data_IF_165967057235
#
_entry.id   IF_165967057235
#
_cell.length_a   1.000
_cell.length_b   1.000
_cell.length_c   1.000
_cell.angle_alpha   90.00
_cell.angle_beta   90.00
_cell.angle_gamma   90.00
#
_symmetry.space_group_name_H-M   'P 1'
#
loop_
_entity.id
_entity.type
_entity.pdbx_description
1 polymer ?
#
# COMPACT_ATOMS: atom_id res chain seq x y z
N UNK A 1 -1.60 14.30 15.09
CA UNK A 1 -1.98 14.37 13.24
C UNK A 1 -1.86 12.98 13.55
N UNK A 2 -3.22 12.57 12.02
CA UNK A 2 -2.96 11.66 12.04
C UNK A 2 -2.79 10.97 10.19
N UNK A 3 -2.21 10.41 10.14
CA UNK A 3 -2.06 10.33 8.35
C UNK A 3 -2.38 8.71 8.07
N UNK A 4 -2.66 8.68 6.71
CA UNK A 4 -2.87 6.96 6.05
C UNK A 4 -2.11 7.31 5.03
N UNK A 5 -1.24 6.21 5.30
CA UNK A 5 -0.13 5.74 4.40
C UNK A 5 -0.73 4.62 3.05
N UNK A 6 -0.22 5.05 2.16
CA UNK A 6 -1.31 3.95 1.34
C UNK A 6 0.03 3.20 0.02
N UNK A 7 0.53 2.17 0.52
CA UNK A 7 1.40 1.76 -0.50
C UNK A 7 1.23 -0.04 -0.76
N UNK A 8 1.27 -0.25 -2.41
CA UNK A 8 0.84 -1.75 -2.50
C UNK A 8 1.96 -2.51 -1.29
N UNK A 9 3.22 -2.45 -1.71
CA UNK A 9 4.10 -3.60 -0.88
C UNK A 9 4.65 -2.66 0.61
N UNK A 10 4.61 -3.93 1.90
CA UNK A 10 4.89 -3.04 2.80
C UNK A 10 5.55 -4.25 3.51
N UNK A 11 5.98 -4.14 5.10
CA UNK A 11 6.39 -5.11 6.07
C UNK A 11 5.44 -6.67 5.90
N UNK A 12 5.84 -7.80 5.70
CA UNK A 12 6.97 -8.23 6.26
C UNK A 12 8.31 -8.04 4.49
N UNK A 13 7.87 -7.78 3.52
CA UNK A 13 8.42 -7.35 2.14
C UNK A 13 9.12 -6.23 2.43
N UNK A 14 10.43 -6.13 2.05
CA UNK A 14 11.75 -5.46 2.36
C UNK A 14 11.59 -3.99 2.08
N UNK A 15 11.07 -3.08 2.01
CA UNK A 15 10.68 -2.05 1.61
C UNK A 15 10.81 -0.78 2.22
N UNK A 16 11.76 0.44 1.49
CA UNK A 16 11.98 1.77 2.23
C UNK A 16 10.80 2.36 3.28
N UNK A 17 10.10 2.49 2.34
CA UNK A 17 8.30 2.70 3.58
C UNK A 17 8.51 2.03 4.74
N UNK A 18 8.77 0.75 5.28
CA UNK A 18 8.68 0.27 6.42
C UNK A 18 9.07 1.40 7.49
N UNK A 19 11.14 1.75 7.08
CA UNK A 19 11.53 2.67 7.75
C UNK A 19 10.68 4.10 8.18
N UNK A 20 10.09 4.42 6.99
CA UNK A 20 9.59 5.88 7.25
C UNK A 20 8.37 5.86 8.26
N UNK A 21 7.40 4.48 8.01
CA UNK A 21 6.29 4.09 8.91
C UNK A 21 6.79 4.23 10.49
N UNK A 22 7.72 3.77 10.55
CA UNK A 22 8.60 3.87 11.82
C UNK A 22 8.86 4.98 12.12
N UNK A 23 9.70 6.00 11.68
CA UNK A 23 9.81 7.45 11.81
C UNK A 23 8.57 8.18 11.70
N UNK A 24 7.40 7.76 11.15
CA UNK A 24 5.93 9.13 11.46
C UNK A 24 5.87 8.38 12.66
N UNK A 25 6.03 7.23 13.36
CA UNK A 25 5.35 6.54 14.60
C UNK A 25 6.33 7.23 15.83
N UNK A 26 7.79 7.24 15.36
CA UNK A 26 8.54 7.74 16.40
C UNK A 26 8.47 8.74 16.73
N UNK A 27 7.77 10.08 15.62
CA UNK A 27 7.52 11.83 15.78
C UNK A 27 6.32 11.57 16.35
N UNK A 28 5.59 10.53 16.54
CA UNK A 28 4.28 10.65 17.00
C UNK A 28 3.18 11.17 16.96
N UNK A 29 2.89 11.19 15.42
CA UNK A 29 2.00 10.70 14.84
C UNK A 29 1.47 9.31 14.53
N UNK A 30 -0.23 9.30 14.50
CA UNK A 30 -1.18 8.39 14.68
C UNK A 30 -0.99 7.96 13.04
N UNK A 31 -0.53 6.60 12.89
CA UNK A 31 -0.05 5.96 11.51
C UNK A 31 -1.32 4.95 10.84
N UNK A 32 -1.70 4.56 10.14
CA UNK A 32 -2.92 3.84 9.41
C UNK A 32 -2.03 3.34 8.18
N UNK A 33 -1.78 2.09 8.14
CA UNK A 33 -1.29 1.59 6.40
C UNK A 33 -1.99 0.79 5.53
N UNK A 34 -2.62 1.37 4.35
CA UNK A 34 -3.54 0.64 3.76
C UNK A 34 -2.51 -0.50 2.71
N UNK A 35 -1.97 -1.47 2.81
CA UNK A 35 -1.42 -2.03 1.95
C UNK A 35 -1.53 -3.18 1.35
N UNK A 36 -0.90 -4.33 0.44
CA UNK A 36 -1.97 -5.49 0.23
C UNK A 36 -1.06 -6.65 0.53
N UNK A 37 -1.15 -7.74 0.68
CA UNK A 37 -0.75 -8.96 1.08
C UNK A 37 0.54 -9.23 0.56
N UNK A 38 1.59 -9.87 1.11
CA UNK A 38 2.97 -9.69 0.77
C UNK A 38 3.00 -11.05 0.14
N UNK A 39 3.45 -10.52 -1.36
CA UNK A 39 4.18 -11.57 -2.09
C UNK A 39 5.35 -11.52 -3.01
N UNK A 40 5.98 -10.17 -2.89
CA UNK A 40 7.20 -9.70 -3.07
C UNK A 40 8.05 -10.36 -2.76
N UNK A 41 9.45 -10.54 -3.91
CA UNK A 41 9.21 -10.92 -5.42
C UNK A 41 8.37 -11.63 -5.65
N UNK A 42 8.49 -13.06 -5.09
CA UNK A 42 8.41 -14.49 -6.04
C UNK A 42 6.87 -14.44 -6.23
N UNK A 43 6.19 -14.20 -5.96
CA UNK A 43 4.18 -13.71 -5.95
C UNK A 43 3.89 -15.07 -5.76
N UNK A 44 4.48 -15.03 -4.50
CA UNK A 44 4.69 -16.09 -3.43
C UNK A 44 4.02 -15.48 -2.07
N UNK A 45 3.06 -16.55 -0.80
CA UNK A 45 2.25 -15.44 0.19
C UNK A 45 3.62 -15.87 1.00
N UNK A 46 4.17 -15.16 2.09
CA UNK A 46 4.47 -15.07 2.62
C UNK A 46 4.28 -15.92 4.24
N UNK A 47 5.10 -16.38 5.18
CA UNK A 47 4.57 -17.06 6.11
C UNK A 47 3.62 -16.37 7.15
N UNK A 48 2.84 -17.43 7.38
CA UNK A 48 1.45 -16.81 7.97
C UNK A 48 0.24 -15.72 7.19
N UNK A 49 0.76 -15.41 6.08
CA UNK A 49 -0.41 -15.14 4.59
C UNK A 49 -1.25 -15.80 4.03
N UNK A 50 -2.13 -15.49 3.36
CA UNK A 50 -2.44 -16.21 2.40
C UNK A 50 -3.91 -15.49 1.79
N UNK A 51 -4.32 -15.28 0.51
CA UNK A 51 -5.57 -15.07 0.08
C UNK A 51 -6.63 -14.58 1.51
N UNK A 52 -6.86 -15.31 2.56
CA UNK A 52 -7.75 -15.33 3.14
C UNK A 52 -7.26 -14.38 4.33
N UNK A 53 -6.40 -13.78 4.26
CA UNK A 53 -5.57 -12.90 5.13
C UNK A 53 -4.10 -13.35 5.92
N UNK A 54 -3.96 -12.53 7.16
CA UNK A 54 -4.38 -11.50 7.95
C UNK A 54 -4.49 -10.25 7.30
N UNK A 55 -5.75 -9.53 7.53
CA UNK A 55 -6.40 -8.07 6.92
C UNK A 55 -6.30 -6.90 7.76
N UNK A 56 -5.49 -7.18 8.97
CA UNK A 56 -5.13 -6.03 9.95
C UNK A 56 -4.54 -7.26 11.19
N UNK A 57 -3.24 -5.91 11.23
CA UNK A 57 -2.33 -6.15 12.15
C UNK A 57 -1.51 -4.91 12.37
N UNK A 58 -0.79 -5.01 13.45
CA UNK A 58 -0.12 -3.93 13.81
C UNK A 58 1.72 -3.94 13.34
N UNK A 59 2.17 -2.90 12.99
CA UNK A 59 3.55 -2.51 13.32
C UNK A 59 4.46 -1.84 13.54
N UNK A 60 5.28 -1.99 14.95
CA UNK A 60 5.98 -0.84 15.34
C UNK A 60 5.14 0.41 15.83
N UNK A 61 3.74 0.09 16.14
CA UNK A 61 3.12 1.39 16.50
C UNK A 61 1.44 1.62 15.25
N UNK A 62 2.17 1.25 14.15
CA UNK A 62 1.22 1.65 13.21
C UNK A 62 0.54 0.35 13.22
N UNK A 63 -1.19 0.84 12.72
CA UNK A 63 -2.19 -0.24 11.94
C UNK A 63 -2.02 -0.26 11.21
N UNK A 64 -2.01 -2.02 10.36
CA UNK A 64 -1.87 -1.73 8.87
C UNK A 64 -3.20 -2.59 8.66
N UNK A 65 -3.83 -2.20 7.61
CA UNK A 65 -4.78 -2.84 7.15
C UNK A 65 -4.64 -3.58 5.58
N UNK A 66 -4.60 -4.61 5.40
CA UNK A 66 -4.20 -5.40 3.69
C UNK A 66 -5.66 -5.30 2.98
N UNK A 67 -4.85 -5.33 1.70
CA UNK A 67 -6.04 -5.21 0.86
C UNK A 67 -6.14 -6.32 -0.04
N UNK A 68 -6.61 -7.28 -0.38
CA UNK A 68 -6.28 -8.42 -1.76
C UNK A 68 -5.90 -8.07 -2.81
N UNK A 69 -4.93 -8.62 -3.25
CA UNK A 69 -4.36 -8.79 -4.48
C UNK A 69 -3.93 -10.25 -5.73
N UNK A 70 -3.91 -10.16 -6.91
CA UNK A 70 -3.75 -11.05 -7.13
C UNK A 70 -2.20 -11.20 -7.18
N UNK A 71 -1.64 -12.48 -6.80
CA UNK A 71 -0.11 -12.53 -6.55
C UNK A 71 0.84 -12.46 -7.93
N UNK A 72 1.78 -12.14 -7.79
CA UNK A 72 2.57 -12.35 -9.43
C UNK A 72 3.29 -13.64 -9.96
N UNK A 73 2.22 -14.82 -9.59
CA UNK A 73 2.52 -16.25 -9.69
C UNK A 73 3.55 -16.45 -10.67
N UNK A 74 4.83 -16.59 -10.84
CA UNK A 74 5.62 -16.91 -11.89
C UNK A 74 6.16 -15.80 -12.57
N UNK A 75 6.03 -14.92 -12.21
CA UNK A 75 6.34 -13.04 -12.83
C UNK A 75 6.25 -13.26 -14.81
N UNK A 76 4.56 -13.95 -15.10
CA UNK A 76 4.54 -13.52 -16.52
C UNK A 76 3.93 -11.85 -16.64
N UNK A 77 4.33 -11.35 -17.47
CA UNK A 77 3.50 -10.31 -17.85
C UNK A 77 2.33 -10.15 -17.68
N UNK A 78 1.65 -11.38 -17.64
CA UNK A 78 -0.07 -11.70 -17.37
C UNK A 78 -0.10 -11.07 -15.74
N UNK A 79 0.03 -12.37 -15.49
CA UNK A 79 0.58 -12.41 -13.68
C UNK A 79 1.25 -10.77 -13.10
N UNK A 80 1.83 -9.81 -13.99
CA UNK A 80 2.64 -8.89 -13.32
C UNK A 80 1.19 -7.71 -13.53
N UNK A 81 0.55 -7.79 -14.60
CA UNK A 81 -0.39 -6.98 -15.12
C UNK A 81 -1.65 -7.37 -14.19
N UNK A 82 -2.51 -8.10 -13.84
CA UNK A 82 -3.34 -8.23 -13.04
C UNK A 82 -2.59 -8.48 -11.57
N UNK A 83 -1.48 -8.31 -10.75
CA UNK A 83 -1.36 -8.17 -9.58
C UNK A 83 -1.37 -6.51 -9.67
N UNK A 84 -0.77 -5.39 -11.01
CA UNK A 84 -0.97 -3.98 -10.83
C UNK A 84 -2.21 -3.29 -10.68
N UNK A 85 -3.26 -4.51 -11.44
CA UNK A 85 -4.41 -3.54 -11.46
C UNK A 85 -5.34 -4.15 -10.38
N UNK A 86 -5.15 -5.33 -10.05
CA UNK A 86 -6.00 -5.91 -8.77
C UNK A 86 -6.01 -5.37 -7.69
N UNK A 87 -5.07 -5.11 -7.11
CA UNK A 87 -4.14 -4.33 -5.80
C UNK A 87 -4.85 -3.14 -5.64
N UNK A 88 -4.77 -2.24 -6.70
CA UNK A 88 -5.60 -0.51 -6.72
C UNK A 88 -7.02 -0.58 -6.34
N UNK A 89 -8.09 -1.84 -6.76
CA UNK A 89 -9.50 -2.18 -6.76
C UNK A 89 -9.58 -2.65 -5.74
N UNK A 90 -9.18 -3.57 -5.30
CA UNK A 90 -9.18 -4.36 -4.06
C UNK A 90 -8.76 -3.25 -2.50
N UNK A 91 -8.07 -2.16 -3.09
CA UNK A 91 -7.56 -1.19 -1.79
C UNK A 91 -8.87 -0.08 -1.80
N UNK A 92 -9.12 0.14 -3.07
CA UNK A 92 -9.83 0.90 -2.82
C UNK A 92 -11.49 1.14 -2.74
N UNK A 93 -11.82 -0.31 -2.82
CA UNK A 93 -13.02 -1.18 -1.74
C UNK A 93 -12.35 -1.20 -0.12
N UNK A 94 -10.97 -1.60 0.17
CA UNK A 94 -11.29 -1.52 1.29
C UNK A 94 -11.33 -0.48 2.16
N UNK A 95 -10.71 0.30 1.71
CA UNK A 95 -10.84 2.30 2.10
C UNK A 95 -12.68 2.25 3.35
N UNK A 96 -13.08 1.46 2.62
CA UNK A 96 -14.35 1.63 3.94
C UNK A 96 -14.26 0.69 4.85
N UNK A 97 -13.13 -0.21 5.32
CA UNK A 97 -12.46 -0.93 6.62
C UNK A 97 -11.64 0.17 7.31
N UNK A 98 -11.83 1.01 6.82
CA UNK A 98 -10.73 2.40 7.44
C UNK A 98 -11.58 3.03 8.64
N UNK A 99 -11.11 3.45 9.66
CA UNK A 99 -11.85 4.25 11.01
C UNK A 99 -11.39 5.29 10.12
N UNK A 100 -11.19 6.03 9.12
CA UNK A 100 -10.87 7.47 8.75
C UNK A 100 -10.63 8.43 9.75
N UNK A 101 -10.63 9.94 9.64
CA UNK A 101 -9.89 11.27 10.38
C UNK A 101 -9.08 11.31 10.16
N UNK A 102 -8.22 11.27 8.56
CA UNK A 102 -6.94 11.10 8.56
C UNK A 102 -6.61 12.89 8.24
N UNK A 103 -5.93 13.20 8.65
CA UNK A 103 -5.38 14.77 8.40
C UNK A 103 -4.51 14.71 7.09
N UNK A 104 -3.86 13.71 7.15
CA UNK A 104 -3.17 14.14 5.24
C UNK A 104 -3.25 12.76 4.62
N UNK A 105 -2.62 12.45 3.50
CA UNK A 105 -2.51 11.00 2.85
C UNK A 105 -1.10 11.06 2.30
N UNK A 106 -0.29 9.87 2.40
CA UNK A 106 0.86 9.62 2.14
C UNK A 106 1.09 8.47 0.88
N UNK A 107 1.19 8.66 -0.25
CA UNK A 107 1.50 7.49 -1.08
C UNK A 107 3.06 7.32 -1.41
N UNK A 108 3.19 5.92 -0.66
CA UNK A 108 4.28 5.58 -1.60
C UNK A 108 4.33 4.81 -2.69
N UNK A 109 4.45 5.16 -3.70
CA UNK A 109 4.41 4.91 -4.88
C UNK A 109 5.77 4.15 -5.38
N UNK A 110 6.26 2.74 -5.61
CA UNK A 110 6.69 2.17 -5.77
C UNK A 110 6.44 1.69 -7.82
N UNK A 111 5.59 1.47 -8.34
CA UNK A 111 5.15 1.28 -9.89
C UNK A 111 4.25 0.29 -9.82
N UNK A 112 3.43 0.67 -11.13
CA UNK A 112 2.84 1.73 -11.32
C UNK A 112 2.33 2.57 -10.91
N UNK A 113 2.10 4.14 -11.55
CA UNK A 113 1.44 5.09 -10.55
C UNK A 113 0.13 4.84 -10.40
N UNK A 114 -0.84 3.65 -11.11
CA UNK A 114 -2.23 3.23 -10.88
C UNK A 114 -2.39 2.66 -9.16
N UNK A 115 -1.22 2.65 -8.52
CA UNK A 115 -1.07 2.02 -7.38
C UNK A 115 -1.10 3.68 -6.74
N UNK A 116 -0.95 4.76 -6.99
CA UNK A 116 -2.06 5.92 -5.95
C UNK A 116 -3.30 5.92 -5.90
N UNK A 117 -4.27 5.36 -7.04
CA UNK A 117 -5.68 5.80 -7.37
C UNK A 117 -6.25 5.32 -5.98
N UNK A 118 -6.16 4.44 -4.33
CA UNK A 118 -6.90 4.63 -3.50
C UNK A 118 -6.60 5.85 -2.78
N UNK A 119 -5.44 6.27 -2.87
CA UNK A 119 -4.82 7.64 -2.06
C UNK A 119 -5.30 8.42 -2.25
N UNK A 120 -5.46 8.65 -3.69
CA UNK A 120 -6.12 9.83 -4.31
C UNK A 120 -7.81 9.91 -4.09
N UNK A 121 -8.62 8.83 -4.39
CA UNK A 121 -9.53 8.30 -4.14
C UNK A 121 -9.77 8.96 -2.60
N UNK A 122 -9.16 8.80 -1.62
CA UNK A 122 -9.53 9.36 -0.14
C UNK A 122 -9.33 10.27 0.16
N UNK A 123 -8.52 11.06 -0.77
CA UNK A 123 -7.79 12.22 -0.53
C UNK A 123 -9.00 13.65 -1.11
N UNK A 124 -9.28 13.39 -2.66
CA UNK A 124 -10.55 13.84 -2.70
C UNK A 124 -11.83 14.18 -2.31
N UNK A 125 -11.86 12.78 -1.53
CA UNK A 125 -13.23 12.28 -1.05
C UNK A 125 -13.29 13.16 0.48
N UNK A 126 -12.70 13.50 0.83
CA UNK A 126 -12.30 13.81 2.48
C UNK A 126 -11.58 15.25 2.93
N UNK A 127 -11.45 15.65 1.26
CA UNK A 127 -10.26 16.95 1.26
C UNK A 127 -9.43 17.04 1.75
N UNK A 128 -8.10 16.21 1.96
CA UNK A 128 -7.21 16.39 2.81
C UNK A 128 -6.34 16.40 1.94
N UNK A 129 -5.19 16.51 2.48
CA UNK A 129 -3.68 16.90 1.39
C UNK A 129 -3.27 15.91 1.38
N UNK A 130 -2.88 15.55 -0.09
CA UNK A 130 -2.02 13.94 -0.53
C UNK A 130 -0.51 14.48 -1.11
N UNK A 131 0.52 13.51 -0.62
CA UNK A 131 1.79 13.60 -0.84
C UNK A 131 1.74 12.34 -1.65
N UNK A 132 2.40 12.39 -2.84
CA UNK A 132 3.03 11.09 -3.53
C UNK A 132 4.48 11.23 -3.49
N UNK A 133 5.15 10.12 -3.15
CA UNK A 133 6.73 9.77 -3.00
C UNK A 133 6.67 9.18 -3.89
N UNK A 134 7.42 9.09 -5.18
CA UNK A 134 7.56 8.32 -6.82
C UNK A 134 8.86 7.77 -6.44
N UNK A 135 9.02 6.55 -6.60
CA UNK A 135 10.36 6.14 -6.53
C UNK A 135 11.14 5.85 -8.25
N UNK A 136 9.70 5.18 -8.85
CA UNK A 136 10.48 5.13 -10.11
C UNK A 136 8.92 5.15 -11.46
N UNK A 137 9.38 6.65 -12.23
CA UNK A 137 9.21 7.21 -13.32
C UNK A 137 8.71 5.75 -14.51
N UNK A 138 7.64 5.09 -14.72
CA UNK A 138 7.41 4.40 -15.08
C UNK A 138 6.07 5.17 -16.07
N UNK A 139 5.75 5.03 -17.29
CA UNK A 139 6.61 4.08 -18.03
C UNK A 139 8.26 5.37 -18.48
N UNK A 140 8.33 6.26 -18.17
CA UNK A 140 9.24 7.45 -18.53
C UNK A 140 10.85 6.16 -18.20
N UNK A 141 10.75 5.27 -17.59
CA UNK A 141 12.59 4.90 -17.48
C UNK A 141 12.75 3.55 -18.32
N UNK A 142 11.48 3.77 -19.63
CA UNK A 142 11.87 2.72 -20.89
C UNK A 142 12.64 2.87 -21.72
N UNK A 143 13.55 4.15 -21.43
CA UNK A 143 13.77 5.06 -22.53
C UNK A 143 15.68 4.71 -22.75
#
# INVERSE_FOLDING_TARGET
MRILVVTQHFWPENFRINDIVEGFVQDGLAVDVLCGLPNYPHGEWFDGYSADGPFEESYKGARVFRAREIPRKGNTGKTIFLNYVSWPLYAAAALKRLPGGYDAVFCFNTSPVLMCWPAVLYAKKHHVPFTNYVLDLWPENLY
#
